data_IF_554814174449
#
_entry.id   IF_554814174449
#
_cell.length_a   1.000
_cell.length_b   1.000
_cell.length_c   1.000
_cell.angle_alpha   90.00
_cell.angle_beta   90.00
_cell.angle_gamma   90.00
#
_symmetry.space_group_name_H-M   'P 1'
#
loop_
_entity.id
_entity.type
_entity.pdbx_description
1 polymer ?
#
# COMPACT_ATOMS: atom_id res chain seq x y z
N UNK A 1 -5.36 12.60 3.28
CA UNK A 1 -3.81 12.56 4.60
C UNK A 1 -3.73 11.52 3.33
N UNK A 2 -2.50 10.80 3.31
CA UNK A 2 -1.71 9.83 2.48
C UNK A 2 -0.77 8.75 3.50
N UNK A 3 -1.37 8.65 4.54
CA UNK A 3 -0.78 7.71 5.97
C UNK A 3 -1.69 7.42 7.21
N UNK A 4 -2.12 6.50 7.77
CA UNK A 4 -2.80 6.79 9.15
C UNK A 4 -2.29 7.95 10.18
N UNK A 5 -2.65 8.37 11.02
CA UNK A 5 -2.52 9.10 12.06
C UNK A 5 -4.00 8.50 13.01
N UNK A 6 -2.98 8.65 14.57
CA UNK A 6 -4.04 8.95 15.48
C UNK A 6 -4.77 10.48 15.88
N UNK A 7 -4.78 11.36 15.09
CA UNK A 7 -5.64 12.33 15.44
C UNK A 7 -6.39 12.12 14.28
N UNK A 8 -6.85 11.35 13.56
CA UNK A 8 -7.62 11.26 12.24
C UNK A 8 -8.84 10.68 12.88
N UNK A 9 -9.98 11.55 12.47
CA UNK A 9 -10.87 11.21 12.51
C UNK A 9 -11.96 10.13 11.07
N UNK A 10 -11.30 9.43 11.35
CA UNK A 10 -11.93 7.98 10.23
C UNK A 10 -13.13 8.34 10.60
N UNK A 11 -14.01 8.34 11.71
CA UNK A 11 -15.64 8.25 11.31
C UNK A 11 -16.69 9.60 11.14
N UNK A 12 -16.32 10.64 11.04
CA UNK A 12 -16.23 11.79 10.74
C UNK A 12 -15.84 11.64 8.78
N UNK A 13 -15.24 11.27 8.44
CA UNK A 13 -14.51 11.14 7.20
C UNK A 13 -15.57 10.23 6.27
N UNK A 14 -15.48 8.91 6.97
CA UNK A 14 -16.31 8.22 6.06
C UNK A 14 -18.53 8.23 5.95
N UNK A 15 -18.42 8.86 7.39
CA UNK A 15 -19.84 8.88 7.77
C UNK A 15 -20.02 10.61 6.37
N UNK A 16 -19.04 11.03 6.08
CA UNK A 16 -19.47 12.17 4.74
C UNK A 16 -19.29 11.63 3.88
N UNK A 17 -18.54 10.98 3.25
CA UNK A 17 -18.45 10.00 2.09
C UNK A 17 -19.67 9.40 1.61
N UNK A 18 -20.09 8.39 3.22
CA UNK A 18 -21.47 7.82 2.74
C UNK A 18 -22.76 8.55 2.80
N UNK A 19 -22.48 9.70 3.10
CA UNK A 19 -23.97 10.25 3.06
C UNK A 19 -24.41 11.26 1.79
N UNK A 20 -23.24 10.93 0.84
CA UNK A 20 -23.00 10.93 -0.08
C UNK A 20 -23.58 9.98 -1.86
N UNK A 21 -23.66 8.85 -0.65
CA UNK A 21 -23.05 7.41 -1.64
C UNK A 21 -22.18 7.31 -1.93
N UNK A 22 -20.85 7.62 -1.50
CA UNK A 22 -19.66 7.02 -1.97
C UNK A 22 -18.93 6.14 -1.14
N UNK A 23 -18.78 4.77 -1.87
CA UNK A 23 -18.05 3.46 -0.92
C UNK A 23 -16.71 4.02 -0.48
N UNK A 24 -16.11 3.96 0.26
CA UNK A 24 -14.84 3.86 1.45
C UNK A 24 -13.72 3.12 1.14
N UNK A 25 -12.36 3.16 0.20
CA UNK A 25 -11.74 2.05 0.68
C UNK A 25 -10.47 2.66 1.26
N UNK A 26 -10.28 1.97 2.50
CA UNK A 26 -8.82 2.32 3.25
C UNK A 26 -7.76 1.35 3.27
N UNK A 27 -6.28 1.89 2.95
CA UNK A 27 -5.46 1.30 3.02
C UNK A 27 -4.88 1.07 4.58
N UNK A 28 -4.01 -0.12 4.90
CA UNK A 28 -3.64 -0.37 6.25
C UNK A 28 -2.56 -1.02 6.26
N UNK A 29 -1.66 -1.14 6.93
CA UNK A 29 -0.40 -1.29 6.55
C UNK A 29 -0.23 -2.49 8.10
N UNK A 30 -1.45 -1.97 9.14
CA UNK A 30 -1.37 -2.72 10.72
C UNK A 30 -2.42 -3.41 10.62
N UNK A 31 -2.93 -4.07 11.39
CA UNK A 31 -4.55 -4.83 12.03
C UNK A 31 -5.19 -3.86 13.08
N UNK A 32 -4.02 -2.75 13.75
CA UNK A 32 -4.88 -2.06 14.35
C UNK A 32 -5.54 -0.43 13.64
N UNK A 33 -4.77 -0.45 12.52
CA UNK A 33 -5.56 0.61 11.65
C UNK A 33 -6.72 -0.03 11.10
N UNK A 34 -6.54 -1.05 10.42
CA UNK A 34 -7.64 -1.91 9.34
C UNK A 34 -8.70 -2.39 10.77
N UNK A 35 -8.53 -2.37 12.05
CA UNK A 35 -9.88 -2.40 12.64
C UNK A 35 -10.40 -0.95 13.13
N UNK A 36 -9.77 -0.11 13.29
CA UNK A 36 -9.79 1.78 13.39
C UNK A 36 -10.59 1.74 12.03
N UNK A 37 -10.54 1.64 11.24
CA UNK A 37 -10.95 2.05 9.75
C UNK A 37 -12.57 0.74 9.32
N UNK A 38 -12.51 -0.85 9.83
CA UNK A 38 -13.98 -1.21 10.16
C UNK A 38 -15.24 -0.67 10.88
N UNK A 39 -14.49 -0.20 11.99
CA UNK A 39 -15.25 0.65 13.05
C UNK A 39 -15.65 1.87 12.51
N UNK A 40 -14.99 2.35 11.85
CA UNK A 40 -15.26 4.29 10.97
C UNK A 40 -16.53 3.48 9.82
N UNK A 41 -16.25 2.31 9.54
CA UNK A 41 -17.65 1.85 8.38
C UNK A 41 -16.79 1.94 7.15
N UNK A 42 -15.32 1.75 6.63
CA UNK A 42 -15.10 1.17 5.78
C UNK A 42 -15.99 -0.12 4.98
N UNK A 43 -15.87 0.22 3.96
CA UNK A 43 -16.51 -0.67 2.93
C UNK A 43 -15.40 -1.77 2.49
N UNK A 44 -13.75 -1.29 2.22
CA UNK A 44 -13.19 -1.85 1.85
C UNK A 44 -12.13 -1.94 2.30
N UNK A 45 -11.01 -3.06 2.67
CA UNK A 45 -10.07 -2.48 3.36
C UNK A 45 -8.84 -3.23 2.69
N UNK A 46 -7.65 -2.36 2.14
CA UNK A 46 -6.32 -2.88 1.77
C UNK A 46 -5.25 -2.91 2.22
N UNK A 47 -5.04 -4.40 2.45
CA UNK A 47 -4.11 -4.67 3.55
C UNK A 47 -3.05 -4.79 2.64
N UNK A 48 -2.07 -3.56 2.90
CA UNK A 48 -0.15 -3.39 2.36
C UNK A 48 0.80 -3.91 2.82
N UNK A 49 0.92 -4.72 2.16
CA UNK A 49 2.64 -5.22 2.94
C UNK A 49 3.91 -4.20 2.76
N UNK A 50 4.93 -4.38 3.40
CA UNK A 50 6.45 -4.38 3.26
C UNK A 50 7.13 -3.65 2.14
N UNK A 51 6.74 -5.14 0.76
CA UNK A 51 6.83 -4.98 -0.34
C UNK A 51 6.13 -3.94 -1.43
N UNK A 52 5.42 -3.31 -0.51
CA UNK A 52 4.42 -1.74 -1.65
C UNK A 52 5.67 -1.16 -1.76
N UNK A 53 5.22 0.10 -2.67
CA UNK A 53 6.47 1.32 -3.01
C UNK A 53 5.90 2.02 -1.90
N UNK A 54 6.44 3.52 -1.86
CA UNK A 54 6.68 4.65 -0.92
C UNK A 54 6.17 4.27 0.47
N UNK A 55 4.74 4.74 0.90
CA UNK A 55 5.43 4.83 2.26
C UNK A 55 4.58 3.17 2.89
N UNK A 56 5.26 2.57 3.50
CA UNK A 56 5.23 1.04 4.01
C UNK A 56 4.95 0.78 5.70
N UNK A 57 4.67 0.10 5.76
CA UNK A 57 4.97 -0.57 7.20
C UNK A 57 6.14 -1.47 7.29
N UNK A 58 6.06 -2.53 8.40
CA UNK A 58 7.17 -3.12 8.63
C UNK A 58 6.73 -4.94 7.90
N UNK A 59 5.48 -5.27 8.05
CA UNK A 59 4.70 -6.58 7.66
C UNK A 59 4.93 -7.04 6.35
N UNK A 60 4.96 -8.06 6.10
CA UNK A 60 5.50 -8.66 4.45
C UNK A 60 3.68 -8.66 4.14
N UNK A 61 3.57 -8.87 3.08
CA UNK A 61 2.04 -8.58 2.19
C UNK A 61 1.57 -10.06 3.23
N UNK A 62 2.01 -11.35 3.05
CA UNK A 62 1.88 -12.70 3.19
C UNK A 62 1.30 -13.15 4.42
N UNK A 63 1.49 -11.98 5.68
CA UNK A 63 1.34 -11.72 6.96
C UNK A 63 0.22 -10.92 7.29
N UNK A 64 0.25 -9.63 5.98
CA UNK A 64 -0.56 -8.75 7.07
C UNK A 64 -1.74 -9.66 6.40
N UNK A 65 -1.65 -9.34 5.37
CA UNK A 65 -3.36 -10.30 4.51
C UNK A 65 -3.87 -10.91 5.53
N UNK A 66 -3.31 -11.78 6.01
CA UNK A 66 -4.26 -13.05 6.72
C UNK A 66 -4.65 -12.73 7.76
N UNK A 67 -4.14 -11.63 8.87
CA UNK A 67 -4.21 -11.03 10.10
C UNK A 67 -5.19 -10.11 9.59
N UNK A 68 -5.56 -9.16 8.46
CA UNK A 68 -6.75 -8.04 8.55
C UNK A 68 -7.29 -9.09 8.14
N UNK A 69 -7.68 -10.04 7.10
CA UNK A 69 -9.06 -10.86 6.66
C UNK A 69 -9.17 -11.38 7.73
N UNK A 70 -8.69 -11.85 8.84
CA UNK A 70 -9.33 -12.40 10.16
C UNK A 70 -9.73 -10.82 10.80
N UNK A 71 -9.30 -10.31 10.99
CA UNK A 71 -9.66 -9.10 12.05
C UNK A 71 -10.65 -8.32 11.86
N UNK A 72 -10.97 -8.01 10.32
CA UNK A 72 -12.16 -7.45 9.93
C UNK A 72 -13.48 -7.82 9.25
N UNK A 73 -13.29 -9.48 9.17
CA UNK A 73 -14.48 -10.50 8.69
C UNK A 73 -15.94 -10.12 9.14
N UNK A 74 -16.68 -9.35 8.49
CA UNK A 74 -16.89 -9.92 6.77
C UNK A 74 -16.28 -8.70 5.82
N UNK A 75 -15.86 -7.50 6.21
CA UNK A 75 -15.73 -6.54 5.03
C UNK A 75 -14.24 -7.21 4.28
N UNK A 76 -14.48 -6.99 2.87
CA UNK A 76 -13.85 -7.37 1.62
C UNK A 76 -12.52 -7.19 1.76
N UNK A 77 -11.49 -7.52 1.59
CA UNK A 77 -9.92 -6.99 1.84
C UNK A 77 -9.13 -7.54 0.36
N UNK A 78 -8.61 -6.33 0.43
CA UNK A 78 -7.86 -6.75 -1.04
C UNK A 78 -5.96 -6.34 -0.69
N UNK A 79 -5.54 -7.30 -1.16
CA UNK A 79 -4.34 -6.97 -0.88
C UNK A 79 -3.03 -6.05 -1.72
N UNK A 80 -2.23 -5.07 -1.44
CA UNK A 80 -1.34 -4.33 -1.83
C UNK A 80 0.20 -4.64 -1.47
N UNK A 81 1.21 -4.64 -2.51
CA UNK A 81 3.12 -5.18 -1.54
C UNK A 81 2.97 -6.24 -2.57
N UNK A 82 4.44 -6.50 -3.44
CA UNK A 82 5.06 -7.25 -3.73
C UNK A 82 4.01 -8.20 -4.80
N UNK A 83 3.10 -8.31 -5.12
CA UNK A 83 2.19 -8.85 -6.17
C UNK A 83 2.05 -8.58 -7.75
N UNK A 84 2.75 -9.18 -8.59
CA UNK A 84 2.65 -9.00 -10.18
C UNK A 84 2.07 -10.16 -11.07
N UNK A 85 1.65 -9.60 -11.95
CA UNK A 85 0.74 -10.73 -12.76
C UNK A 85 1.25 -12.36 -13.28
N UNK A 86 2.78 -12.48 -13.31
CA UNK A 86 3.23 -13.95 -13.86
C UNK A 86 3.16 -15.04 -12.20
N UNK A 87 2.29 -15.73 -12.38
CA UNK A 87 2.38 -16.55 -11.28
C UNK A 87 1.09 -16.66 -10.21
N UNK A 88 0.59 -15.68 -10.12
CA UNK A 88 -0.58 -14.97 -9.17
C UNK A 88 -1.20 -16.59 -8.84
N UNK A 89 -1.22 -17.62 -8.83
CA UNK A 89 -1.91 -18.59 -8.05
C UNK A 89 -1.70 -18.49 -6.96
N UNK A 90 -0.69 -18.08 -5.90
CA UNK A 90 -0.52 -18.21 -4.67
C UNK A 90 -1.63 -17.13 -4.16
N UNK A 91 -1.71 -15.55 -4.84
CA UNK A 91 -2.39 -14.53 -4.09
C UNK A 91 -3.80 -14.90 -4.47
N UNK A 92 -4.23 -16.15 -5.04
CA UNK A 92 -5.30 -15.85 -5.67
C UNK A 92 -6.59 -17.26 -5.12
N UNK A 93 -5.59 -17.91 -4.18
CA UNK A 93 -6.30 -18.89 -2.76
C UNK A 93 -6.95 -17.79 -2.28
N UNK A 94 -7.31 -16.41 -2.10
CA UNK A 94 -7.78 -15.74 -1.58
C UNK A 94 -8.85 -15.17 -2.61
N UNK A 95 -9.99 -15.46 -2.82
CA UNK A 95 -10.92 -14.57 -4.04
C UNK A 95 -11.31 -13.35 -3.95
N UNK A 96 -9.91 -12.33 -3.54
CA UNK A 96 -10.71 -11.18 -3.48
C UNK A 96 -8.80 -10.33 -3.43
N UNK A 97 -7.79 -10.24 -3.93
CA UNK A 97 -6.55 -9.79 -3.71
C UNK A 97 -6.68 -9.44 -5.18
N UNK A 98 -6.51 -7.94 -5.14
CA UNK A 98 -5.92 -7.04 -6.68
C UNK A 98 -5.55 -5.54 -6.29
N UNK A 99 -4.46 -5.96 -5.93
CA UNK A 99 -4.11 -4.18 -6.75
C UNK A 99 -2.33 -4.27 -7.35
N UNK A 100 -1.53 -3.95 -8.01
CA UNK A 100 -0.19 -3.96 -8.57
C UNK A 100 -0.36 -2.52 -8.83
N UNK A 101 -0.42 -1.47 -7.90
CA UNK A 101 0.12 -0.25 -8.71
C UNK A 101 1.31 0.71 -9.28
N UNK A 102 2.20 -0.14 -8.86
CA UNK A 102 3.50 -0.32 -9.58
C UNK A 102 3.73 -0.76 -11.07
N UNK A 103 2.73 -1.70 -11.65
CA UNK A 103 2.69 -1.70 -12.76
C UNK A 103 1.98 -1.08 -13.68
N UNK A 104 0.86 -0.50 -13.24
CA UNK A 104 0.40 1.25 -13.81
C UNK A 104 0.88 2.06 -13.69
N UNK A 105 2.43 2.19 -13.21
CA UNK A 105 3.11 3.41 -13.02
C UNK A 105 4.23 2.69 -14.44
N UNK A 106 4.16 1.93 -14.77
CA UNK A 106 5.16 1.73 -16.10
C UNK A 106 4.14 1.40 -17.63
N UNK A 107 3.09 2.25 -17.38
CA UNK A 107 2.04 1.69 -18.45
C UNK A 107 2.11 2.82 -19.48
N UNK A 108 1.74 3.19 -20.72
CA UNK A 108 1.77 4.63 -21.65
C UNK A 108 1.24 5.85 -20.86
N UNK A 109 -0.32 5.15 -20.45
CA UNK A 109 -1.00 6.66 -19.60
C UNK A 109 -0.21 7.05 -18.40
N UNK A 110 0.61 6.57 -18.03
CA UNK A 110 1.02 7.40 -16.62
C UNK A 110 1.67 8.62 -16.80
N UNK A 111 1.50 9.59 -16.14
CA UNK A 111 1.83 10.85 -16.26
C UNK A 111 3.18 10.94 -15.51
N UNK A 112 3.94 9.97 -15.71
CA UNK A 112 5.41 9.65 -15.17
C UNK A 112 6.62 9.81 -15.91
N UNK A 113 7.57 10.62 -15.94
CA UNK A 113 8.73 10.27 -16.83
C UNK A 113 8.84 9.45 -17.17
N UNK A 114 9.67 9.25 -18.15
CA UNK A 114 10.44 7.96 -19.03
C UNK A 114 11.39 7.41 -18.25
N UNK A 115 12.15 8.28 -17.92
CA UNK A 115 12.88 7.67 -16.95
C UNK A 115 12.70 6.48 -15.83
N UNK A 116 11.29 7.23 -15.24
CA UNK A 116 10.91 6.67 -14.37
C UNK A 116 10.25 5.20 -14.68
N UNK A 117 9.69 5.66 -15.80
CA UNK A 117 9.12 4.11 -16.15
C UNK A 117 9.79 3.09 -16.44
N UNK A 118 11.38 3.23 -16.98
CA UNK A 118 11.92 2.45 -17.64
C UNK A 118 12.80 1.82 -15.77
N UNK A 119 12.75 2.92 -15.24
CA UNK A 119 13.55 2.41 -14.17
C UNK A 119 12.72 0.97 -13.45
N UNK A 120 11.26 1.22 -13.59
CA UNK A 120 10.03 0.25 -12.80
C UNK A 120 10.20 -1.09 -13.28
N UNK A 121 10.54 -1.31 -14.94
CA UNK A 121 10.54 -1.77 -16.24
C UNK A 121 12.01 -2.50 -15.98
N UNK A 122 13.05 -1.67 -15.51
CA UNK A 122 14.32 -2.77 -15.48
C UNK A 122 14.95 -2.97 -13.75
N UNK A 123 14.65 -2.85 -13.13
CA UNK A 123 14.17 -2.97 -11.68
C UNK A 123 13.97 -4.52 -10.59
N UNK A 124 14.97 -4.63 -9.87
CA UNK A 124 14.22 -5.80 -9.70
C UNK A 124 13.88 -6.13 -8.08
N UNK A 125 13.94 -6.81 -7.08
CA UNK A 125 13.09 -7.00 -5.85
C UNK A 125 14.39 -6.65 -4.84
N UNK A 126 15.33 -6.75 -4.74
CA UNK A 126 16.21 -6.44 -4.80
C UNK A 126 17.24 -4.85 -4.78
N UNK A 127 16.53 -4.09 -5.64
CA UNK A 127 17.02 -2.57 -6.59
C UNK A 127 16.21 -1.87 -5.48
N UNK A 128 15.50 -1.99 -4.01
CA UNK A 128 14.83 -1.51 -3.52
C UNK A 128 15.59 -1.49 -1.92
N UNK A 129 15.32 -0.22 -0.82
CA UNK A 129 15.56 0.30 0.35
C UNK A 129 14.60 0.37 1.32
N UNK A 130 14.05 0.23 2.59
CA UNK A 130 13.22 0.56 3.48
C UNK A 130 13.70 1.29 3.97
N UNK A 131 13.61 2.81 4.02
CA UNK A 131 14.29 4.46 5.11
C UNK A 131 13.69 5.02 5.16
N UNK A 132 14.32 6.24 6.32
CA UNK A 132 13.35 7.07 6.41
C UNK A 132 13.84 8.81 6.13
N UNK A 133 15.07 7.87 5.30
CA UNK A 133 15.72 9.84 4.42
C UNK A 133 14.78 10.53 4.28
N UNK A 134 13.48 10.08 3.03
CA UNK A 134 13.16 10.66 2.33
C UNK A 134 12.21 11.84 3.24
N UNK A 135 11.46 11.02 3.81
CA UNK A 135 11.01 11.66 5.32
C UNK A 135 11.40 13.26 6.18
N UNK A 136 13.05 12.93 6.25
CA UNK A 136 13.59 13.82 7.04
C UNK A 136 14.17 14.75 5.68
N UNK A 137 14.34 14.35 4.55
CA UNK A 137 14.91 15.41 3.50
C UNK A 137 13.70 16.31 3.44
N UNK A 138 12.69 15.58 2.91
CA UNK A 138 11.37 16.46 2.51
C UNK A 138 11.08 17.64 3.70
N UNK A 139 11.70 17.54 4.97
CA UNK A 139 10.70 18.06 6.14
C UNK A 139 9.63 17.59 6.42
N UNK A 140 8.81 16.88 5.78
CA UNK A 140 7.60 15.93 6.29
C UNK A 140 7.67 14.47 6.84
N UNK A 141 7.36 14.68 8.38
CA UNK A 141 7.03 13.54 9.01
C UNK A 141 5.63 12.48 8.57
N UNK A 142 5.75 11.35 8.65
CA UNK A 142 4.99 10.30 8.64
C UNK A 142 5.02 9.45 9.91
N UNK A 143 4.73 9.56 10.98
CA UNK A 143 4.50 8.94 12.03
C UNK A 143 4.53 7.38 11.62
N UNK A 144 5.33 6.43 12.32
CA UNK A 144 5.24 5.03 11.91
C UNK A 144 5.44 4.61 10.68
N UNK A 145 5.31 5.63 10.05
CA UNK A 145 5.67 5.09 7.91
C UNK A 145 7.50 4.92 7.77
N UNK A 146 7.57 3.82 7.01
CA UNK A 146 8.98 3.87 6.67
C UNK A 146 8.88 4.35 5.21
N UNK A 147 9.55 4.59 4.68
CA UNK A 147 9.50 4.84 2.60
C UNK A 147 10.23 4.04 1.93
N UNK A 148 10.10 2.66 1.17
CA UNK A 148 10.71 1.66 0.34
C UNK A 148 10.57 2.78 -1.28
N UNK A 149 12.44 2.91 -1.34
CA UNK A 149 12.37 3.55 -2.74
C UNK A 149 13.47 2.63 -3.53
N UNK A 150 14.04 3.15 -4.28
CA UNK A 150 14.65 2.61 -5.40
C UNK A 150 16.46 2.92 -4.71
N UNK A 151 16.86 2.13 -4.53
CA UNK A 151 18.64 2.17 -4.05
C UNK A 151 19.17 2.76 -5.61
N UNK A 152 20.40 3.54 -5.34
CA UNK A 152 21.21 3.93 -6.04
C UNK A 152 22.20 2.97 -6.42
N UNK A 153 21.65 2.24 -7.98
CA UNK A 153 23.08 1.10 -8.72
C UNK A 153 24.24 1.75 -8.55
N UNK A 154 25.14 0.74 -8.26
CA UNK A 154 26.26 0.85 -8.55
C UNK A 154 26.23 0.77 -10.17
N UNK A 155 26.41 1.16 -11.03
CA UNK A 155 26.57 1.27 -12.59
C UNK A 155 28.20 0.72 -12.81
N UNK A 156 27.82 -0.26 -13.07
CA UNK A 156 29.54 -0.94 -13.45
C UNK A 156 30.02 -2.50 -12.28
N UNK A 157 30.01 -3.60 -12.68
CA UNK A 157 30.85 -4.28 -12.63
C UNK A 157 30.59 -5.39 -14.20
#
# INVERSE_FOLDING_TARGET
>A
MKWPRDDQDLGAIFARAHHRGIRVMHMAATVADALRAAEAGANVIVAQGNEGGEHVGEIGTMVIVRQVVKAVAPIPVLAAGGLRRRGTRAALHSERMGSCWNAVLATQEAPVEAAYKRAVVAGGGDDTIVTTVSHTLSGRDWPGAWARLRRTLLRGM
#
